data_IF_177185387753
#
_entry.id   IF_177185387753
#
_cell.length_a   1.000
_cell.length_b   1.000
_cell.length_c   1.000
_cell.angle_alpha   90.00
_cell.angle_beta   90.00
_cell.angle_gamma   90.00
#
_symmetry.space_group_name_H-M   'P 1'
#
loop_
_entity.id
_entity.type
_entity.pdbx_description
1 polymer ?
#
# COMPACT_ATOMS: atom_id res chain seq x y z
N UNK A 1 2.23 -21.24 -2.59
CA UNK A 1 2.06 -20.06 -1.55
C UNK A 1 1.20 -19.64 -2.02
N UNK A 2 0.06 -19.31 -1.64
CA UNK A 2 -1.04 -18.65 -2.07
C UNK A 2 -0.84 -17.11 -2.26
N UNK A 3 -1.01 -16.88 -3.45
CA UNK A 3 -0.59 -15.53 -4.71
C UNK A 3 -2.17 -14.34 -3.87
N UNK A 4 -1.18 -13.58 -2.82
CA UNK A 4 -2.30 -12.88 -2.32
C UNK A 4 -2.73 -11.46 -3.17
N UNK A 5 -1.94 -11.76 -3.80
CA UNK A 5 -2.35 -10.71 -5.27
C UNK A 5 -2.79 -11.25 -6.29
N UNK A 6 -3.86 -10.73 -7.08
CA UNK A 6 -3.71 -10.85 -8.85
C UNK A 6 -3.45 -10.24 -9.88
N UNK A 7 -3.02 -9.31 -9.77
CA UNK A 7 -2.62 -8.48 -10.54
C UNK A 7 -1.06 -8.32 -10.76
N UNK A 8 -0.06 -7.93 -11.62
CA UNK A 8 1.06 -7.38 -11.59
C UNK A 8 1.31 -6.56 -10.43
N UNK A 9 0.52 -5.04 -10.45
CA UNK A 9 0.43 -3.77 -9.56
C UNK A 9 0.25 -4.41 -7.81
N UNK A 10 -0.26 -5.36 -7.75
CA UNK A 10 -0.65 -5.68 -6.64
C UNK A 10 0.61 -6.08 -6.27
N UNK A 11 1.40 -7.18 -6.76
CA UNK A 11 2.36 -7.50 -6.09
C UNK A 11 3.77 -7.19 -6.20
N UNK A 12 3.17 -6.19 -6.89
CA UNK A 12 4.69 -4.46 -6.90
C UNK A 12 4.69 -4.05 -5.78
N UNK A 13 3.49 -3.66 -5.51
CA UNK A 13 3.13 -2.69 -3.75
C UNK A 13 3.75 -4.09 -2.76
N UNK A 14 3.51 -5.35 -2.72
CA UNK A 14 3.97 -6.23 -2.00
C UNK A 14 5.67 -6.57 -1.92
N UNK A 15 6.18 -6.69 -3.29
CA UNK A 15 7.93 -6.80 -3.25
C UNK A 15 8.30 -5.19 -2.44
N UNK A 16 7.59 -4.18 -2.78
CA UNK A 16 8.21 -3.18 -1.90
C UNK A 16 7.93 -2.73 -0.79
N UNK A 17 6.84 -3.49 -0.33
CA UNK A 17 7.18 -3.93 1.26
C UNK A 17 7.95 -4.78 2.01
N UNK A 18 7.84 -6.01 1.18
CA UNK A 18 8.72 -6.92 1.34
C UNK A 18 10.22 -7.21 2.07
N UNK A 19 10.68 -6.04 0.99
CA UNK A 19 12.21 -5.89 1.21
C UNK A 19 12.88 -5.32 1.85
N UNK A 20 11.88 -4.67 2.96
CA UNK A 20 12.15 -4.25 3.97
C UNK A 20 12.08 -4.75 5.31
N UNK A 21 11.54 -6.19 5.42
CA UNK A 21 11.15 -6.66 6.95
C UNK A 21 11.07 -8.29 7.12
N UNK A 22 11.30 -8.61 7.83
CA UNK A 22 11.91 -10.42 7.75
C UNK A 22 10.57 -10.86 7.68
N UNK A 23 10.75 -12.49 7.05
CA UNK A 23 9.59 -13.33 6.69
C UNK A 23 8.75 -13.92 7.74
N UNK A 24 9.04 -13.30 9.07
CA UNK A 24 8.27 -13.81 10.19
C UNK A 24 6.96 -12.42 10.46
N UNK A 25 7.96 -11.41 10.57
CA UNK A 25 6.93 -10.30 10.31
C UNK A 25 5.78 -10.00 9.09
N UNK A 26 6.26 -10.11 8.49
CA UNK A 26 5.32 -10.22 6.75
C UNK A 26 4.22 -11.67 7.21
N UNK A 27 4.79 -12.92 7.74
CA UNK A 27 3.34 -13.17 8.27
C UNK A 27 2.43 -13.05 9.09
N UNK A 28 3.13 -12.14 10.61
CA UNK A 28 2.34 -11.96 11.38
C UNK A 28 1.55 -10.87 10.51
N UNK A 29 2.10 -10.31 9.92
CA UNK A 29 1.26 -8.77 9.41
C UNK A 29 0.40 -9.10 8.67
N UNK A 30 0.14 -10.24 8.09
CA UNK A 30 -0.84 -11.18 6.91
C UNK A 30 -1.91 -11.13 7.73
N UNK A 31 -1.71 -11.68 8.77
CA UNK A 31 -2.96 -12.05 9.82
C UNK A 31 -4.14 -11.12 10.42
N UNK A 32 -3.31 -9.79 10.20
CA UNK A 32 -3.90 -8.17 10.60
C UNK A 32 -4.48 -7.30 9.57
N UNK A 33 -4.46 -8.10 8.05
CA UNK A 33 -5.22 -7.88 7.14
C UNK A 33 -6.51 -8.17 6.88
N UNK A 34 -7.36 -9.04 7.78
CA UNK A 34 -8.60 -9.51 8.22
C UNK A 34 -9.40 -8.24 8.51
N UNK A 35 -10.76 -8.51 7.85
CA UNK A 35 -11.55 -7.58 8.54
C UNK A 35 -12.15 -7.68 9.91
N UNK A 36 -11.85 -8.67 10.57
CA UNK A 36 -11.98 -9.14 12.18
C UNK A 36 -11.03 -8.18 12.68
N UNK A 37 -9.92 -7.81 12.21
CA UNK A 37 -8.42 -6.61 12.95
C UNK A 37 -9.03 -5.32 12.26
N UNK A 38 -9.33 -5.05 10.96
CA UNK A 38 -9.37 -3.64 10.59
C UNK A 38 -10.47 -3.03 11.10
N UNK A 39 -10.66 -2.45 11.94
CA UNK A 39 -12.23 -1.74 12.49
C UNK A 39 -12.68 -0.33 12.18
N UNK A 40 -11.42 0.16 11.29
CA UNK A 40 -11.73 1.40 10.23
C UNK A 40 -10.87 1.20 9.55
N UNK A 41 -11.28 1.60 7.86
CA UNK A 41 -10.71 1.78 6.81
C UNK A 41 -11.27 2.43 6.08
N UNK A 42 -10.38 3.87 5.47
CA UNK A 42 -10.41 4.93 4.95
C UNK A 42 -9.08 5.58 3.79
N UNK A 43 -10.08 5.18 2.46
CA UNK A 43 -8.39 5.90 1.70
C UNK A 43 -8.71 6.91 1.14
N UNK A 44 -8.76 8.45 1.43
CA UNK A 44 -8.46 9.49 0.59
C UNK A 44 -6.98 10.08 0.07
N UNK A 45 -7.33 10.80 -1.04
CA UNK A 45 -6.28 11.12 -1.92
C UNK A 45 -4.65 10.50 -1.48
N UNK A 46 -4.83 8.91 -2.02
CA UNK A 46 -3.38 8.46 -1.60
C UNK A 46 -3.19 8.00 -0.36
N UNK A 47 -3.95 8.37 0.83
CA UNK A 47 -3.78 8.24 2.01
C UNK A 47 -4.70 7.03 2.83
N UNK A 48 -3.92 6.23 3.05
CA UNK A 48 -5.28 4.90 3.87
C UNK A 48 -4.84 5.73 5.49
N UNK A 49 -5.80 5.23 6.27
CA UNK A 49 -6.12 5.41 7.53
C UNK A 49 -6.91 4.13 7.73
N UNK A 50 -6.23 3.81 8.72
CA UNK A 50 -7.08 2.76 9.47
C UNK A 50 -6.73 2.47 11.02
N UNK A 51 -7.95 1.89 11.38
CA UNK A 51 -7.42 1.43 12.90
C UNK A 51 -7.77 0.12 13.30
N UNK A 52 -6.42 -0.90 13.83
CA UNK A 52 -6.10 -2.09 13.37
C UNK A 52 -6.14 -2.24 15.06
N UNK A 53 -6.92 -3.53 15.22
CA UNK A 53 -7.21 -4.25 16.55
C UNK A 53 -5.81 -4.71 16.95
N UNK A 54 -5.23 -4.58 17.97
CA UNK A 54 -3.95 -5.34 18.70
C UNK A 54 -4.07 -6.66 19.32
N UNK A 55 -3.59 -6.93 20.15
CA UNK A 55 -3.90 -7.82 21.51
C UNK A 55 -3.49 -7.56 22.40
N UNK A 56 -4.63 -8.21 23.07
CA UNK A 56 -4.47 -8.36 24.85
C UNK A 56 -2.90 -9.34 25.13
N UNK A 57 -2.09 -8.36 26.11
CA UNK A 57 -0.78 -8.79 26.51
C UNK A 57 -0.59 -8.37 28.12
N UNK A 58 -1.41 -8.90 28.31
CA UNK A 58 -1.01 -8.57 30.12
C UNK A 58 0.08 -9.16 30.77
N UNK A 59 1.23 -9.46 30.29
CA UNK A 59 2.60 -9.30 30.24
C UNK A 59 3.40 -7.98 29.88
N UNK A 60 2.47 -7.25 29.42
CA UNK A 60 3.22 -6.00 29.15
C UNK A 60 1.78 -5.12 29.45
N UNK A 61 0.96 -5.23 30.43
CA UNK A 61 0.34 -4.35 31.12
C UNK A 61 -1.32 -3.63 30.15
N UNK A 62 -0.99 -4.92 29.20
CA UNK A 62 -2.35 -4.57 27.85
C UNK A 62 -3.40 -5.64 28.68
N UNK A 63 -4.45 -5.11 29.29
CA UNK A 63 -5.34 -6.19 29.95
C UNK A 63 -6.47 -5.91 29.03
N UNK A 64 -6.99 -4.92 28.01
CA UNK A 64 -8.11 -4.36 27.32
C UNK A 64 -7.10 -4.69 25.84
N UNK A 65 -8.46 -4.89 24.70
CA UNK A 65 -8.48 -5.01 23.75
C UNK A 65 -7.54 -4.04 22.90
N UNK A 66 -6.34 -3.35 22.74
CA UNK A 66 -6.34 -2.10 22.08
C UNK A 66 -6.68 -1.87 20.36
N UNK A 67 -6.74 -0.40 20.30
CA UNK A 67 -6.67 -0.47 18.85
C UNK A 67 -5.74 0.70 18.11
N UNK A 68 -5.22 0.28 17.53
CA UNK A 68 -3.94 1.52 17.04
C UNK A 68 -4.64 2.11 15.46
N UNK A 69 -4.45 3.36 15.57
CA UNK A 69 -4.02 4.36 14.17
C UNK A 69 -2.80 4.34 13.49
N UNK A 70 -3.16 3.74 11.94
CA UNK A 70 -2.37 2.99 11.39
C UNK A 70 -2.50 4.00 9.92
N UNK A 71 -1.52 5.04 9.67
CA UNK A 71 -1.48 5.41 8.06
C UNK A 71 -0.66 4.95 7.47
N UNK A 72 -0.74 4.75 5.77
CA UNK A 72 -0.12 4.33 5.15
C UNK A 72 -0.09 5.67 4.17
N UNK A 73 0.85 5.81 3.45
CA UNK A 73 0.70 6.91 2.24
C UNK A 73 1.73 6.79 1.46
N UNK A 74 1.42 6.90 0.09
CA UNK A 74 2.87 6.38 -0.93
C UNK A 74 3.17 7.90 -0.87
N UNK A 75 4.26 7.83 -1.74
CA UNK A 75 4.76 9.43 -1.95
C UNK A 75 4.19 9.42 -3.23
N UNK A 76 3.67 10.79 -3.18
CA UNK A 76 2.63 11.45 -4.54
C UNK A 76 3.87 12.30 -5.68
N UNK A 77 3.98 12.16 -6.71
CA UNK A 77 3.74 12.73 -7.40
C UNK A 77 4.08 14.36 -7.38
N UNK A 78 4.24 15.74 -7.73
CA UNK A 78 4.30 16.71 -7.90
C UNK A 78 3.04 17.07 -8.97
N UNK A 79 2.34 17.71 -8.71
CA UNK A 79 1.47 18.20 -9.85
C UNK A 79 1.87 18.75 -11.29
N UNK A 80 3.47 19.18 -11.53
CA UNK A 80 4.28 19.64 -12.18
C UNK A 80 4.66 18.18 -13.19
N UNK A 81 4.74 17.39 -12.28
CA UNK A 81 5.50 15.70 -13.03
C UNK A 81 3.75 15.47 -13.28
N UNK A 82 2.68 15.10 -12.34
CA UNK A 82 1.62 14.59 -13.21
C UNK A 82 1.08 15.35 -14.63
N UNK A 83 1.59 16.39 -14.88
CA UNK A 83 1.41 17.15 -16.06
C UNK A 83 1.99 16.91 -16.89
N UNK A 84 3.24 16.22 -16.60
CA UNK A 84 4.21 15.70 -17.98
C UNK A 84 3.87 14.19 -18.13
N UNK A 85 3.51 13.19 -17.09
CA UNK A 85 3.00 12.21 -17.21
C UNK A 85 1.88 12.27 -18.44
N UNK A 86 1.04 12.90 -17.66
CA UNK A 86 -0.85 12.96 -18.05
C UNK A 86 -0.28 13.57 -19.68
N UNK A 87 0.65 13.94 -20.33
CA UNK A 87 0.69 14.41 -21.38
C UNK A 87 1.44 13.54 -22.94
N UNK A 88 2.07 12.57 -21.76
CA UNK A 88 2.70 11.67 -22.21
C UNK A 88 1.66 10.30 -22.22
N UNK A 89 1.03 10.10 -21.51
CA UNK A 89 -0.08 8.87 -21.27
C UNK A 89 -0.89 9.31 -22.28
N UNK A 90 -1.36 10.70 -23.14
CA UNK A 90 -2.20 10.82 -23.43
C UNK A 90 -2.12 10.72 -25.25
N UNK A 91 -0.84 10.24 -25.42
CA UNK A 91 -0.38 10.26 -26.63
C UNK A 91 -0.61 8.86 -26.65
N UNK A 92 -0.66 8.05 -26.19
CA UNK A 92 -1.30 6.47 -26.35
C UNK A 92 -2.46 5.88 -25.79
N UNK A 93 -3.15 6.01 -27.08
CA UNK A 93 -4.39 5.66 -26.67
C UNK A 93 -5.10 4.16 -26.09
N UNK A 94 -4.39 3.61 -26.22
CA UNK A 94 -4.11 2.29 -25.28
C UNK A 94 -3.93 1.91 -23.78
N UNK A 95 -3.44 2.81 -23.57
CA UNK A 95 -3.08 3.38 -21.78
C UNK A 95 -4.86 4.11 -21.73
N UNK A 96 -5.07 4.94 -22.32
CA UNK A 96 -6.47 5.33 -21.62
C UNK A 96 -7.25 4.26 -21.21
N UNK A 97 -7.27 3.73 -22.72
CA UNK A 97 -8.73 2.59 -22.95
C UNK A 97 -8.19 1.56 -21.50
N UNK A 98 -7.41 0.79 -21.37
CA UNK A 98 -6.91 0.45 -20.25
C UNK A 98 -7.04 0.69 -18.58
N UNK A 99 -6.79 2.24 -18.67
CA UNK A 99 -7.12 2.85 -17.13
C UNK A 99 -8.26 3.13 -17.16
N UNK A 100 -9.30 3.05 -18.12
CA UNK A 100 -10.83 3.67 -17.46
C UNK A 100 -11.22 2.05 -17.68
N UNK A 101 -11.12 0.92 -17.67
CA UNK A 101 -11.28 -0.51 -17.23
C UNK A 101 -10.30 -0.83 -15.97
N UNK A 102 -9.69 -0.05 -15.39
CA UNK A 102 -9.63 0.03 -14.08
C UNK A 102 -8.17 -1.20 -14.07
N UNK A 103 -7.35 -0.97 -15.42
CA UNK A 103 -6.14 -1.68 -15.47
C UNK A 103 -5.11 -1.25 -15.55
N UNK A 104 -4.29 -1.55 -15.03
CA UNK A 104 -2.75 -0.79 -15.22
C UNK A 104 -1.55 -2.02 -16.44
N UNK A 105 -1.38 -1.01 -17.62
CA UNK A 105 -0.57 -1.30 -18.83
C UNK A 105 0.93 -1.60 -18.38
N UNK A 106 1.36 -3.00 -18.03
CA UNK A 106 2.81 -2.99 -18.10
C UNK A 106 3.43 -2.34 -17.96
N UNK A 107 3.36 -1.75 -19.44
CA UNK A 107 4.63 -0.89 -19.57
C UNK A 107 4.28 0.36 -19.35
N UNK A 108 3.23 1.19 -18.37
CA UNK A 108 2.91 2.42 -18.12
C UNK A 108 4.29 2.70 -17.30
N UNK A 109 5.10 2.05 -16.83
CA UNK A 109 6.09 2.31 -15.55
C UNK A 109 7.35 3.28 -16.88
N UNK A 110 7.75 2.72 -18.14
CA UNK A 110 8.28 3.68 -19.20
C UNK A 110 8.24 5.24 -19.37
N UNK A 111 6.86 5.14 -18.95
CA UNK A 111 6.47 6.57 -18.95
C UNK A 111 6.75 7.59 -17.97
N UNK A 112 6.69 6.80 -16.48
CA UNK A 112 7.38 7.45 -15.49
C UNK A 112 8.70 7.59 -15.14
N UNK A 113 9.41 6.56 -15.65
CA UNK A 113 10.90 6.25 -15.57
C UNK A 113 11.38 7.61 -16.24
N UNK A 114 10.98 8.12 -17.80
CA UNK A 114 11.46 8.84 -18.23
C UNK A 114 11.36 10.51 -17.70
N UNK A 115 10.69 10.35 -16.73
CA UNK A 115 10.85 11.34 -15.50
C UNK A 115 11.57 11.44 -14.27
N UNK A 116 12.03 9.96 -13.94
CA UNK A 116 12.86 9.73 -13.22
C UNK A 116 12.00 9.72 -11.88
N UNK A 117 10.65 9.26 -12.71
CA UNK A 117 9.80 8.52 -11.24
C UNK A 117 9.00 7.29 -11.50
N UNK A 118 8.55 6.73 -10.52
CA UNK A 118 7.22 5.84 -10.44
C UNK A 118 6.13 5.92 -10.24
N UNK A 119 4.96 5.10 -10.74
CA UNK A 119 3.51 4.83 -10.90
C UNK A 119 3.33 4.38 -9.39
N UNK A 120 4.27 3.05 -9.14
CA UNK A 120 4.12 2.26 -8.16
C UNK A 120 4.96 2.48 -7.15
N UNK A 121 5.02 2.05 -6.08
CA UNK A 121 6.63 2.07 -5.20
C UNK A 121 7.38 0.93 -5.43
N UNK A 122 8.45 1.47 -5.64
CA UNK A 122 9.79 0.83 -6.04
C UNK A 122 10.70 -0.23 -4.82
N UNK A 123 10.00 0.47 -3.07
CA UNK A 123 11.00 0.29 -2.22
C UNK A 123 10.64 1.17 -0.68
N UNK A 124 10.37 0.64 0.04
CA UNK A 124 9.93 0.90 1.37
C UNK A 124 9.93 2.47 1.59
N UNK A 125 11.16 3.23 0.92
CA UNK A 125 11.50 4.66 1.37
C UNK A 125 9.87 5.23 0.43
N UNK A 126 9.05 5.05 -0.43
CA UNK A 126 8.23 5.32 -1.20
C UNK A 126 6.82 5.23 -1.17
N UNK A 127 6.74 4.69 0.50
CA UNK A 127 6.01 4.87 1.60
C UNK A 127 6.22 5.96 2.76
N UNK A 128 4.97 6.70 3.32
CA UNK A 128 4.61 7.52 4.57
C UNK A 128 4.57 6.46 5.35
N UNK A 129 4.50 5.84 6.84
CA UNK A 129 3.78 5.32 7.79
C UNK A 129 4.21 6.14 9.19
N UNK A 130 2.89 5.33 9.79
CA UNK A 130 2.63 5.95 10.87
C UNK A 130 2.05 5.04 11.84
N UNK A 131 2.14 4.62 12.83
CA UNK A 131 1.33 3.77 13.45
C UNK A 131 1.66 3.98 15.19
N UNK A 132 0.55 4.24 15.92
CA UNK A 132 0.42 4.31 17.38
C UNK A 132 1.31 3.66 18.10
N UNK A 133 1.11 2.28 17.97
CA UNK A 133 1.79 0.98 18.55
C UNK A 133 3.15 1.09 18.89
N UNK A 134 2.90 0.32 20.37
CA UNK A 134 4.06 0.48 21.36
C UNK A 134 5.47 -0.64 20.41
N UNK A 135 4.86 -1.20 19.36
CA UNK A 135 6.21 -1.70 18.65
C UNK A 135 7.03 -0.55 17.40
N UNK A 136 8.55 -0.37 17.82
CA UNK A 136 9.21 0.64 17.58
C UNK A 136 10.03 0.01 16.28
N UNK A 137 9.41 -1.16 15.65
CA UNK A 137 10.03 -1.74 14.25
C UNK A 137 9.25 -1.09 13.40
N UNK A 138 9.74 -0.94 12.24
CA UNK A 138 9.50 -0.27 10.72
C UNK A 138 9.34 -0.57 9.72
N UNK A 139 8.28 -1.45 9.18
CA UNK A 139 7.28 -1.21 9.44
C UNK A 139 6.51 -2.53 10.62
N UNK A 140 5.95 -1.65 11.39
CA UNK A 140 4.96 -2.79 12.51
C UNK A 140 3.98 -4.14 12.16
N UNK A 141 3.87 -4.85 12.87
CA UNK A 141 2.54 -5.68 11.99
C UNK A 141 1.67 -5.07 11.55
N UNK A 142 1.09 -4.22 12.27
CA UNK A 142 -0.56 -3.30 11.86
C UNK A 142 0.21 -2.89 10.32
N UNK A 143 0.93 -1.85 10.52
CA UNK A 143 1.63 -1.47 8.75
C UNK A 143 1.44 -2.38 8.16
N UNK A 144 2.44 -3.42 8.57
CA UNK A 144 2.08 -4.64 7.32
C UNK A 144 0.50 -4.97 7.11
N UNK A 145 -0.11 -5.45 8.30
CA UNK A 145 -1.46 -5.91 7.54
C UNK A 145 -2.06 -4.79 6.64
N UNK A 146 -2.20 -3.25 7.43
CA UNK A 146 -2.39 -2.34 6.43
C UNK A 146 -2.15 -2.48 5.16
N UNK A 147 -0.77 -2.84 4.37
CA UNK A 147 -0.44 -2.74 3.24
C UNK A 147 -0.51 -4.12 2.92
N UNK A 148 -0.91 -4.99 3.38
CA UNK A 148 -1.50 -6.41 2.47
C UNK A 148 -2.73 -6.38 2.11
N UNK A 149 -3.59 -5.27 2.94
CA UNK A 149 -5.05 -4.96 2.13
C UNK A 149 -5.16 -3.98 1.62
N UNK A 150 -4.30 -3.14 1.76
CA UNK A 150 -4.02 -2.34 0.71
C UNK A 150 -3.81 -3.20 -1.11
N UNK A 151 -2.61 -3.61 -1.37
CA UNK A 151 -2.55 -4.52 -2.21
C UNK A 151 -3.90 -5.12 -3.08
N UNK A 152 -4.38 -5.85 -1.69
CA UNK A 152 -5.95 -6.91 -2.27
C UNK A 152 -7.19 -5.98 -2.57
N UNK A 153 -7.32 -4.18 -1.98
CA UNK A 153 -7.85 -3.57 -2.64
C UNK A 153 -7.69 -2.68 -3.95
N UNK A 154 -6.27 -3.01 -4.35
CA UNK A 154 -5.70 -2.27 -5.70
C UNK A 154 -5.82 -3.07 -6.42
N UNK A 155 -5.76 -4.88 -6.08
CA UNK A 155 -6.10 -5.55 -7.65
C UNK A 155 -7.86 -5.38 -7.95
N UNK A 156 -8.49 -5.00 -6.97
CA UNK A 156 -9.83 -4.81 -7.82
C UNK A 156 -9.99 -3.17 -7.81
N UNK A 157 -9.47 -2.19 -7.88
CA UNK A 157 -9.30 -0.91 -8.11
C UNK A 157 -7.31 -0.12 -7.89
N UNK A 158 -6.82 -0.16 -9.32
CA UNK A 158 -5.66 0.59 -9.04
C UNK A 158 -5.35 2.03 -8.46
N UNK A 159 -6.79 2.44 -8.98
CA UNK A 159 -6.66 4.02 -9.10
C UNK A 159 -7.04 4.47 -7.42
N UNK A 160 -7.70 3.69 -6.22
CA UNK A 160 -7.17 4.06 -5.13
C UNK A 160 -6.38 4.62 -4.55
N UNK A 161 -4.70 4.93 -5.26
CA UNK A 161 -3.92 5.67 -4.61
C UNK A 161 -3.41 7.19 -5.55
N UNK A 162 -4.38 7.58 -6.55
CA UNK A 162 -3.99 8.41 -7.10
C UNK A 162 -5.67 9.77 -7.70
#
# INVERSE_FOLDING_TARGET
MSTMTKTWWGQRLLDALEDFTDSGRLVRGRSYASDNRVKQWDIKKGVVQAKIRGNKNPYFGVYTEPTYKTQVQMVHLSEAQWKKIIAKLTQRASFIVKLLVDEIPENIEEIFAAFNTHLLPNSYKDFKVSCDCPDYAVPCKHIAGVCYRLAADLDHNPLLLF
#
